data_IF_584027345843
#
_entry.id   IF_584027345843
#
_cell.length_a   1.000
_cell.length_b   1.000
_cell.length_c   1.000
_cell.angle_alpha   90.00
_cell.angle_beta   90.00
_cell.angle_gamma   90.00
#
_symmetry.space_group_name_H-M   'P 1'
#
loop_
_entity.id
_entity.type
_entity.pdbx_description
1 polymer ?
#
# COMPACT_ATOMS: atom_id res chain seq x y z
N UNK A 1 -5.81 10.21 -5.48
CA UNK A 1 -6.03 9.41 -4.46
C UNK A 1 -7.94 9.85 -4.73
N UNK A 2 -8.45 8.64 -4.50
CA UNK A 2 -9.94 8.88 -5.55
C UNK A 2 -10.71 9.67 -4.65
N UNK A 3 -11.42 10.76 -5.38
CA UNK A 3 -12.35 11.47 -4.82
C UNK A 3 -13.71 10.61 -4.27
N UNK A 4 -14.80 10.38 -3.59
CA UNK A 4 -15.34 9.97 -3.41
C UNK A 4 -16.66 10.00 -4.50
N UNK A 5 -16.58 11.01 -5.18
CA UNK A 5 -17.29 11.40 -6.22
C UNK A 5 -16.58 11.17 -7.78
N UNK A 6 -15.51 10.19 -7.65
CA UNK A 6 -14.93 9.37 -8.91
C UNK A 6 -15.88 8.78 -9.82
N UNK A 7 -16.47 9.59 -10.79
CA UNK A 7 -17.30 9.49 -11.86
C UNK A 7 -17.50 8.02 -12.27
N UNK A 8 -18.73 7.76 -11.85
CA UNK A 8 -18.94 6.06 -12.40
C UNK A 8 -19.62 5.98 -13.69
N UNK A 9 -19.70 7.31 -14.49
CA UNK A 9 -19.94 7.33 -16.18
C UNK A 9 -19.09 6.85 -16.50
N UNK A 10 -19.60 5.86 -17.87
CA UNK A 10 -18.46 5.21 -18.72
C UNK A 10 -17.36 6.80 -19.29
N UNK A 11 -16.33 6.56 -19.74
CA UNK A 11 -15.46 7.37 -20.35
C UNK A 11 -16.16 7.85 -21.82
N UNK A 12 -15.86 8.82 -22.61
CA UNK A 12 -16.10 8.56 -24.04
C UNK A 12 -15.77 7.89 -24.86
N UNK A 13 -14.53 7.18 -24.70
CA UNK A 13 -13.64 6.62 -25.50
C UNK A 13 -13.60 4.78 -25.15
N UNK A 14 -14.48 4.99 -23.82
CA UNK A 14 -14.56 3.31 -23.52
C UNK A 14 -15.79 2.69 -24.62
N UNK A 15 -15.07 1.22 -24.87
CA UNK A 15 -15.77 0.63 -25.77
C UNK A 15 -16.43 -0.67 -25.28
N UNK A 16 -16.55 -0.66 -23.92
CA UNK A 16 -17.27 -2.27 -22.94
C UNK A 16 -17.15 -1.20 -21.60
N UNK A 17 -18.35 -1.90 -21.52
CA UNK A 17 -18.88 -1.75 -19.69
C UNK A 17 -17.99 -2.55 -18.85
N UNK A 18 -17.97 -1.35 -17.85
CA UNK A 18 -16.91 -1.73 -16.66
C UNK A 18 -17.72 -2.23 -15.19
N UNK A 19 -17.15 -2.70 -14.41
CA UNK A 19 -18.26 -3.19 -13.38
C UNK A 19 -18.08 -1.89 -12.62
N UNK A 20 -19.03 -0.73 -12.17
CA UNK A 20 -19.30 0.06 -11.06
C UNK A 20 -19.02 -0.90 -9.42
N UNK A 21 -19.17 -1.94 -9.53
CA UNK A 21 -19.23 -2.38 -8.21
C UNK A 21 -18.17 -2.50 -6.93
N UNK A 22 -18.05 -1.87 -6.16
CA UNK A 22 -17.46 -1.54 -4.80
C UNK A 22 -16.96 -2.65 -3.81
N UNK A 23 -16.31 -2.28 -3.61
CA UNK A 23 -15.51 -3.74 -2.58
C UNK A 23 -15.03 -2.52 -1.46
N UNK A 24 -15.28 -3.44 0.11
CA UNK A 24 -15.07 -2.85 1.04
C UNK A 24 -13.75 -3.24 1.84
N UNK A 25 -12.56 -2.91 2.06
CA UNK A 25 -11.38 -3.26 2.61
C UNK A 25 -11.65 -3.56 3.97
N UNK A 26 -10.26 -4.27 4.63
CA UNK A 26 -10.33 -4.61 5.58
C UNK A 26 -9.50 -3.42 6.63
N UNK A 27 -9.69 -1.95 6.35
CA UNK A 27 -8.87 -0.65 6.27
C UNK A 27 -10.21 -0.11 7.10
N UNK A 28 -9.55 -0.11 8.47
CA UNK A 28 -10.19 0.95 9.00
C UNK A 28 -10.11 2.12 8.70
N UNK A 29 -11.33 3.64 8.48
CA UNK A 29 -10.94 4.79 8.35
C UNK A 29 -11.23 5.79 9.66
N UNK A 30 -10.56 6.38 9.89
CA UNK A 30 -10.46 7.49 10.79
C UNK A 30 -12.25 8.28 11.55
N UNK A 31 -12.63 8.43 10.66
CA UNK A 31 -14.11 8.73 10.84
C UNK A 31 -15.12 7.81 10.74
N UNK A 32 -15.43 6.64 10.35
CA UNK A 32 -16.40 5.53 10.21
C UNK A 32 -16.48 4.51 9.39
N UNK A 33 -16.57 3.57 9.68
CA UNK A 33 -16.44 2.45 8.54
C UNK A 33 -14.98 1.97 8.26
N UNK A 34 -14.69 0.81 6.91
CA UNK A 34 -13.59 0.63 6.40
C UNK A 34 -13.72 1.93 4.99
N UNK A 35 -12.29 1.60 4.42
CA UNK A 35 -11.93 2.49 3.10
C UNK A 35 -13.01 1.40 1.87
N UNK A 36 -13.44 2.29 1.02
CA UNK A 36 -13.86 1.68 0.02
C UNK A 36 -13.26 1.63 -0.86
N UNK A 37 -12.92 1.01 -1.62
CA UNK A 37 -12.13 0.59 -2.65
C UNK A 37 -12.63 1.35 -4.18
N UNK A 38 -12.06 2.28 -5.47
CA UNK A 38 -13.28 2.22 -6.42
C UNK A 38 -13.18 1.07 -7.22
N UNK A 39 -14.41 1.32 -8.07
CA UNK A 39 -14.82 -0.19 -8.87
C UNK A 39 -14.02 -0.03 -10.02
N UNK A 40 -14.01 -0.86 -11.05
CA UNK A 40 -13.63 -0.98 -12.18
C UNK A 40 -13.22 0.46 -13.34
N UNK A 41 -14.43 0.66 -13.33
CA UNK A 41 -15.10 1.86 -14.11
C UNK A 41 -14.68 3.12 -13.28
N UNK A 42 -14.30 3.39 -12.18
CA UNK A 42 -13.66 4.56 -11.36
C UNK A 42 -12.24 4.46 -11.60
N UNK A 43 -11.70 2.95 -11.21
CA UNK A 43 -10.11 3.26 -11.55
C UNK A 43 -9.94 3.50 -13.41
N UNK A 44 -10.52 2.99 -14.44
CA UNK A 44 -10.32 2.94 -15.76
C UNK A 44 -10.35 4.81 -15.80
N UNK A 45 -12.11 5.20 -15.35
CA UNK A 45 -11.50 6.44 -15.35
C UNK A 45 -10.46 7.66 -14.52
N UNK A 46 -10.16 7.28 -14.05
CA UNK A 46 -9.20 7.54 -13.18
C UNK A 46 -7.29 7.32 -14.08
N UNK A 47 -7.13 6.37 -14.59
CA UNK A 47 -6.30 5.85 -15.52
C UNK A 47 -6.35 7.03 -16.91
N UNK A 48 -7.48 6.98 -17.20
CA UNK A 48 -7.71 7.97 -18.30
C UNK A 48 -7.50 9.59 -18.08
N UNK A 49 -7.93 9.54 -16.93
CA UNK A 49 -7.41 11.31 -16.36
C UNK A 49 -6.07 11.13 -16.29
N UNK A 50 -5.12 10.27 -15.92
CA UNK A 50 -3.92 10.78 -15.87
C UNK A 50 -3.14 10.19 -17.22
N UNK A 51 -3.67 10.15 -18.29
CA UNK A 51 -3.50 10.42 -19.53
C UNK A 51 -2.76 8.53 -20.11
N UNK A 52 -3.47 7.94 -19.20
CA UNK A 52 -2.69 6.10 -19.42
C UNK A 52 -3.56 5.52 -20.82
N UNK A 53 -3.56 5.02 -21.25
CA UNK A 53 -4.60 3.91 -22.26
C UNK A 53 -4.31 2.62 -21.77
N UNK A 54 -5.31 2.32 -20.90
CA UNK A 54 -5.90 1.02 -20.39
C UNK A 54 -6.94 0.48 -21.12
N UNK A 55 -6.97 -0.95 -21.25
CA UNK A 55 -7.43 -1.64 -21.49
C UNK A 55 -8.88 -2.08 -21.27
N UNK A 56 -10.14 -2.43 -21.45
CA UNK A 56 -11.63 -2.01 -20.69
C UNK A 56 -11.43 -3.53 -19.70
N UNK A 57 -11.04 -4.47 -20.72
CA UNK A 57 -10.83 -6.38 -20.53
C UNK A 57 -9.52 -6.52 -19.21
N UNK A 58 -8.85 -5.87 -19.05
CA UNK A 58 -7.73 -5.66 -18.25
C UNK A 58 -8.60 -5.00 -16.53
N UNK A 59 -9.27 -4.86 -16.42
CA UNK A 59 -9.56 -4.29 -15.43
C UNK A 59 -10.41 -5.05 -14.23
N UNK A 60 -10.61 -5.61 -14.77
CA UNK A 60 -11.14 -7.27 -13.80
C UNK A 60 -10.56 -8.25 -13.39
N UNK A 61 -8.69 -8.01 -13.72
CA UNK A 61 -7.78 -8.13 -12.63
C UNK A 61 -6.82 -7.49 -12.41
N UNK A 62 -6.60 -6.26 -13.14
CA UNK A 62 -5.89 -4.76 -12.60
C UNK A 62 -6.27 -4.56 -11.20
N UNK A 63 -7.44 -4.39 -11.40
CA UNK A 63 -8.48 -3.63 -9.46
C UNK A 63 -8.12 -4.52 -8.69
N UNK A 64 -8.31 -6.08 -8.70
CA UNK A 64 -8.30 -7.05 -7.61
C UNK A 64 -7.17 -6.85 -7.39
N UNK A 65 -5.99 -7.05 -8.05
CA UNK A 65 -4.87 -7.07 -7.60
C UNK A 65 -4.10 -5.59 -6.72
N UNK A 66 -4.82 -4.33 -7.47
CA UNK A 66 -4.18 -3.53 -6.41
C UNK A 66 -5.33 -3.57 -5.11
N UNK A 67 -5.95 -3.76 -4.86
CA UNK A 67 -7.12 -3.98 -3.41
C UNK A 67 -6.10 -4.74 -2.83
N UNK A 68 -5.93 -6.01 -3.43
CA UNK A 68 -4.74 -6.85 -2.63
C UNK A 68 -3.84 -6.33 -2.47
N UNK A 69 -2.77 -5.34 -2.97
CA UNK A 69 -1.56 -4.68 -2.72
C UNK A 69 -1.85 -3.86 -1.74
N UNK A 70 -3.08 -3.42 -1.81
CA UNK A 70 -3.35 -1.89 -0.48
C UNK A 70 -3.51 -3.22 0.82
N UNK A 71 -4.76 -4.18 0.70
CA UNK A 71 -4.65 -4.38 1.54
C UNK A 71 -3.29 -5.09 2.61
N UNK A 72 -2.37 -6.04 1.83
CA UNK A 72 -0.94 -5.94 2.28
C UNK A 72 -0.15 -4.81 2.56
N UNK A 73 0.08 -3.55 2.00
CA UNK A 73 0.59 -2.54 2.41
C UNK A 73 -0.42 -2.44 3.83
N UNK A 74 -1.70 -2.64 4.62
CA UNK A 74 -2.03 -2.39 5.42
C UNK A 74 -1.75 -3.32 6.55
N UNK A 75 -1.65 -4.72 6.06
CA UNK A 75 -1.18 -5.80 6.77
C UNK A 75 0.21 -5.40 7.27
N UNK A 76 1.59 -4.98 6.70
CA UNK A 76 2.59 -4.14 6.89
C UNK A 76 2.20 -3.60 7.75
N UNK A 77 1.71 -2.46 7.58
CA UNK A 77 1.51 -1.46 9.23
C UNK A 77 1.08 -1.86 10.45
N UNK A 78 0.22 -2.82 10.29
CA UNK A 78 -0.22 -3.66 11.42
C UNK A 78 0.96 -4.20 12.11
N UNK A 79 2.32 -4.73 11.08
CA UNK A 79 2.81 -5.65 11.66
C UNK A 79 3.82 -4.22 12.95
N UNK A 80 3.65 -3.43 12.40
CA UNK A 80 4.44 -2.55 13.56
C UNK A 80 3.88 -1.69 14.44
N UNK A 81 2.27 -1.55 13.72
CA UNK A 81 1.54 -1.45 15.30
C UNK A 81 1.27 -2.39 16.31
N UNK A 82 2.24 -3.51 16.17
CA UNK A 82 2.18 -4.86 17.01
C UNK A 82 2.41 -4.29 18.20
N UNK A 83 3.89 -3.12 17.60
CA UNK A 83 5.17 -2.49 19.08
C UNK A 83 4.09 -1.89 20.51
N UNK A 84 2.74 -1.58 19.57
CA UNK A 84 1.52 -0.58 20.74
C UNK A 84 0.53 -1.13 20.89
N UNK A 85 0.27 -2.53 21.26
CA UNK A 85 -0.83 -2.81 21.26
C UNK A 85 -1.71 -2.74 22.53
N UNK A 86 -0.71 -2.22 23.33
CA UNK A 86 -0.96 -1.91 25.14
C UNK A 86 -1.20 -0.03 24.58
N UNK A 87 -1.16 0.22 23.86
CA UNK A 87 -1.62 2.11 23.56
C UNK A 87 -2.85 2.13 22.86
N UNK A 88 -2.83 1.27 21.78
CA UNK A 88 -3.87 1.20 20.86
C UNK A 88 -4.04 0.18 20.60
N UNK A 89 -5.43 -0.18 20.00
CA UNK A 89 -5.77 -2.21 19.53
C UNK A 89 -6.34 -1.77 18.04
N UNK A 90 -7.22 -0.40 18.31
CA UNK A 90 -7.80 0.08 16.68
C UNK A 90 -7.25 1.04 16.04
N UNK A 91 -5.77 0.78 15.48
CA UNK A 91 -5.74 2.18 14.49
C UNK A 91 -6.21 2.17 13.20
N UNK A 92 -6.66 3.36 12.61
CA UNK A 92 -7.41 3.75 12.11
C UNK A 92 -6.30 4.48 10.43
N UNK A 93 -6.74 4.21 9.51
CA UNK A 93 -6.30 5.01 8.12
C UNK A 93 -6.85 6.30 8.29
N UNK A 94 -5.79 7.48 8.27
CA UNK A 94 -6.78 8.54 7.86
C UNK A 94 -6.55 9.03 6.89
N UNK A 95 -5.10 8.92 5.86
CA UNK A 95 -5.52 9.39 4.40
C UNK A 95 -4.30 8.86 3.86
N UNK A 96 -4.35 8.36 2.30
CA UNK A 96 -3.53 7.68 1.37
C UNK A 96 -2.98 8.91 0.57
N UNK A 97 -1.11 9.05 0.78
CA UNK A 97 -0.79 10.14 -0.31
C UNK A 97 0.37 9.53 -1.42
N UNK A 98 0.29 9.64 -2.67
CA UNK A 98 1.21 9.17 -3.37
C UNK A 98 2.58 9.91 -3.81
N UNK A 99 3.68 9.45 -3.42
CA UNK A 99 4.32 10.41 -3.66
C UNK A 99 5.38 9.75 -4.75
N UNK A 100 5.16 9.29 -5.86
CA UNK A 100 5.90 8.36 -6.91
C UNK A 100 6.97 9.18 -7.22
N UNK A 101 7.64 10.02 -7.05
CA UNK A 101 8.52 10.65 -7.21
C UNK A 101 10.22 11.35 -6.26
N UNK A 102 9.22 10.61 -5.25
CA UNK A 102 10.27 10.84 -4.25
C UNK A 102 10.80 9.37 -3.49
N UNK A 103 12.24 9.30 -3.90
CA UNK A 103 12.92 8.16 -3.61
C UNK A 103 13.86 8.52 -1.77
N UNK A 104 13.33 7.40 -1.17
CA UNK A 104 13.51 7.37 0.37
C UNK A 104 15.46 7.49 0.35
N UNK A 105 15.60 7.67 1.53
CA UNK A 105 17.25 7.38 1.67
C UNK A 105 17.32 6.22 1.40
N UNK A 106 16.78 5.47 2.50
CA UNK A 106 16.86 3.65 2.68
C UNK A 106 16.93 3.35 1.27
N UNK A 107 16.17 3.57 0.12
CA UNK A 107 15.98 3.09 -1.30
C UNK A 107 17.02 3.77 -2.48
N UNK A 108 17.71 4.88 -1.32
CA UNK A 108 18.98 5.51 -2.24
C UNK A 108 20.40 4.70 -1.71
N UNK A 109 20.31 4.35 -0.89
CA UNK A 109 20.97 3.38 -0.14
C UNK A 109 21.38 1.79 -0.99
N UNK A 110 19.99 1.28 -0.87
CA UNK A 110 20.10 0.04 -1.59
C UNK A 110 20.33 -0.41 -3.05
N UNK A 111 20.13 1.51 -3.82
CA UNK A 111 20.30 1.42 -5.03
C UNK A 111 22.35 1.71 -5.06
N UNK A 112 22.69 2.19 -4.22
CA UNK A 112 23.98 2.09 -4.25
C UNK A 112 24.22 0.73 -3.82
N UNK A 113 24.26 0.12 -3.70
CA UNK A 113 24.61 -1.11 -3.17
C UNK A 113 23.57 -2.45 -4.20
N UNK A 114 23.38 -1.79 -5.48
CA UNK A 114 22.71 -2.82 -6.69
C UNK A 114 21.48 -3.31 -6.46
N UNK A 115 20.64 -2.74 -5.96
CA UNK A 115 19.22 -2.97 -5.72
C UNK A 115 18.57 -2.26 -6.35
N UNK A 116 17.17 -2.81 -7.01
CA UNK A 116 16.31 -1.90 -7.71
C UNK A 116 15.74 -0.91 -7.02
N UNK A 117 15.17 -0.08 -7.19
CA UNK A 117 14.26 1.14 -6.57
C UNK A 117 13.19 0.87 -6.86
N UNK A 118 11.93 1.28 -5.61
CA UNK A 118 11.10 1.03 -5.53
C UNK A 118 10.65 1.85 -6.92
N UNK A 119 9.20 1.17 -7.76
CA UNK A 119 8.72 1.79 -8.92
C UNK A 119 7.19 2.59 -8.10
N UNK A 120 6.99 2.42 -6.72
CA UNK A 120 5.83 3.29 -6.39
C UNK A 120 5.76 3.79 -4.98
N UNK A 121 5.95 4.88 -4.36
CA UNK A 121 6.09 5.12 -2.78
C UNK A 121 4.73 5.96 -2.58
N UNK A 122 4.00 5.62 -1.48
CA UNK A 122 3.20 6.59 -0.69
C UNK A 122 3.77 6.80 0.94
N UNK A 123 2.87 7.55 0.67
CA UNK A 123 3.44 7.91 2.38
C UNK A 123 1.92 7.97 3.32
N UNK A 124 1.12 6.86 3.97
CA UNK A 124 -0.38 6.84 4.86
C UNK A 124 -0.30 7.28 5.84
N UNK A 125 -1.29 8.46 6.45
CA UNK A 125 -1.30 8.52 7.43
C UNK A 125 -2.28 7.61 8.62
N UNK A 126 -1.62 7.16 9.68
CA UNK A 126 -2.09 6.38 10.62
C UNK A 126 -2.52 7.01 11.93
N UNK A 127 -3.97 6.87 12.51
CA UNK A 127 -4.44 7.78 13.80
C UNK A 127 -4.68 6.64 14.23
N UNK A 128 -3.48 6.33 15.40
CA UNK A 128 -3.05 5.65 16.48
C UNK A 128 -3.76 6.40 17.76
N UNK A 129 -5.37 6.13 17.96
CA UNK A 129 -6.19 6.16 19.05
C UNK A 129 -5.65 8.38 19.67
N UNK A 130 -6.02 9.09 18.61
CA UNK A 130 -5.77 10.35 18.71
C UNK A 130 -4.23 10.68 18.43
N UNK A 131 -3.22 9.93 18.02
CA UNK A 131 -1.83 10.08 17.08
C UNK A 131 -1.31 10.22 15.96
N UNK A 132 -1.83 10.78 14.98
CA UNK A 132 -0.75 10.80 13.66
C UNK A 132 0.30 10.01 13.77
N UNK A 133 0.16 9.08 13.15
CA UNK A 133 1.87 8.42 12.76
C UNK A 133 1.76 8.48 11.15
N UNK A 134 2.78 8.91 10.72
CA UNK A 134 3.29 8.70 8.69
C UNK A 134 3.86 7.49 8.72
N UNK A 135 3.18 6.26 7.98
CA UNK A 135 3.67 5.66 7.44
C UNK A 135 4.97 5.48 5.98
N UNK A 136 5.98 5.54 5.61
CA UNK A 136 6.56 5.37 4.25
C UNK A 136 6.65 3.83 3.97
N UNK A 137 5.71 4.09 2.62
CA UNK A 137 5.81 2.34 2.04
C UNK A 137 6.29 2.32 0.46
N UNK A 138 7.52 1.82 0.49
CA UNK A 138 8.17 1.49 -1.24
C UNK A 138 7.65 0.00 -1.41
N UNK A 139 7.14 0.23 -2.99
CA UNK A 139 6.66 -0.96 -3.20
C UNK A 139 7.52 -1.48 -4.89
N UNK A 140 7.96 -2.23 -4.74
CA UNK A 140 9.12 -3.12 -5.34
C UNK A 140 8.92 -4.08 -5.96
N UNK A 141 8.87 -4.70 -7.57
CA UNK A 141 8.93 -5.69 -8.30
C UNK A 141 9.34 -6.54 -7.86
N UNK A 142 8.90 -7.96 -7.72
CA UNK A 142 9.56 -9.47 -7.00
C UNK A 142 10.12 -10.08 -8.18
N UNK A 143 10.51 -11.07 -7.97
CA UNK A 143 11.17 -11.96 -8.85
C UNK A 143 9.84 -12.77 -9.10
N UNK A 144 10.27 -13.01 -10.27
CA UNK A 144 9.36 -14.10 -11.03
C UNK A 144 8.83 -15.29 -10.27
N UNK A 145 7.50 -15.90 -9.89
CA UNK A 145 7.89 -17.13 -9.10
C UNK A 145 7.81 -18.24 -10.31
N UNK A 146 8.53 -19.33 -9.93
CA UNK A 146 9.29 -20.49 -10.23
C UNK A 146 7.97 -21.24 -11.27
N UNK A 147 6.66 -21.48 -10.45
CA UNK A 147 5.85 -22.02 -10.54
C UNK A 147 4.66 -21.20 -11.23
N UNK A 148 5.10 -20.24 -11.49
CA UNK A 148 3.88 -19.17 -11.95
C UNK A 148 4.45 -17.99 -12.47
N UNK A 149 5.44 -17.91 -13.59
CA UNK A 149 6.69 -16.83 -13.94
C UNK A 149 5.95 -15.42 -14.31
N UNK A 150 4.26 -15.85 -15.14
CA UNK A 150 3.98 -14.44 -15.32
C UNK A 150 2.93 -13.72 -14.58
N UNK A 151 2.61 -14.14 -13.29
CA UNK A 151 2.34 -14.10 -12.03
C UNK A 151 3.42 -12.75 -11.51
N UNK A 152 2.46 -11.58 -11.65
CA UNK A 152 3.16 -10.65 -11.17
C UNK A 152 3.69 -10.98 -9.35
N UNK A 153 5.26 -10.33 -8.93
CA UNK A 153 4.91 -10.46 -7.59
C UNK A 153 5.50 -9.37 -6.49
N UNK A 154 5.21 -8.93 -5.99
CA UNK A 154 5.33 -7.64 -5.30
C UNK A 154 6.09 -7.94 -4.09
N UNK A 155 7.15 -6.92 -3.39
CA UNK A 155 7.80 -6.80 -2.59
C UNK A 155 7.53 -5.51 -1.66
N UNK A 156 6.24 -5.03 -0.85
CA UNK A 156 6.58 -3.76 0.10
C UNK A 156 7.38 -4.05 1.50
N UNK A 157 7.83 -2.41 1.85
CA UNK A 157 8.54 -2.33 2.88
C UNK A 157 7.95 -0.97 3.35
N UNK A 158 7.31 -1.25 4.29
CA UNK A 158 6.32 -0.39 4.92
C UNK A 158 6.77 0.02 6.27
N UNK A 159 7.10 0.87 6.64
CA UNK A 159 7.69 1.51 8.02
C UNK A 159 7.11 2.97 8.48
N UNK A 160 8.02 2.94 9.75
CA UNK A 160 6.85 4.53 10.49
C UNK A 160 8.12 5.62 9.73
N UNK A 161 7.88 6.87 9.10
CA UNK A 161 8.37 7.93 9.43
C UNK A 161 9.28 7.94 10.11
N UNK A 162 11.06 8.44 9.67
CA UNK A 162 11.95 8.25 10.84
C UNK A 162 11.65 10.28 10.90
N UNK A 163 10.62 10.86 11.66
CA UNK A 163 10.36 12.25 11.89
C UNK A 163 10.50 12.34 13.62
N UNK A 164 9.75 11.21 14.00
CA UNK A 164 9.66 11.76 15.36
C UNK A 164 10.99 10.65 16.12
N UNK A 165 11.31 10.72 17.65
CA UNK A 165 12.05 10.39 18.39
C UNK A 165 11.64 8.64 18.99
N UNK A 166 10.47 9.05 18.91
CA UNK A 166 9.32 7.46 19.16
C UNK A 166 9.48 6.63 17.78
N UNK A 167 9.81 7.38 16.79
CA UNK A 167 9.70 6.56 15.28
C UNK A 167 10.85 5.69 15.31
N UNK A 168 11.95 6.79 15.69
CA UNK A 168 13.57 5.86 15.96
C UNK A 168 13.80 4.85 16.33
N UNK A 169 13.14 4.60 17.91
CA UNK A 169 12.89 3.67 18.93
C UNK A 169 12.30 2.90 18.17
N UNK A 170 10.91 2.75 17.30
CA UNK A 170 9.86 1.82 16.87
C UNK A 170 11.08 0.90 15.87
N UNK A 171 12.14 1.91 15.09
CA UNK A 171 12.92 1.38 14.05
C UNK A 171 14.09 0.27 14.72
N UNK A 172 14.27 0.65 16.29
CA UNK A 172 15.60 -0.43 16.88
C UNK A 172 14.88 -1.32 17.22
N UNK A 173 13.69 -0.98 18.19
CA UNK A 173 12.90 -2.13 18.59
C UNK A 173 12.56 -3.34 17.32
N UNK A 174 12.17 -2.97 16.31
CA UNK A 174 11.43 -3.94 15.48
C UNK A 174 12.77 -4.99 14.46
N UNK A 175 14.06 -4.00 14.41
CA UNK A 175 15.61 -4.36 14.36
C UNK A 175 15.52 -5.84 15.19
N UNK A 176 15.79 -5.29 16.61
CA UNK A 176 15.90 -6.28 17.32
C UNK A 176 14.91 -7.12 17.35
N UNK A 177 13.49 -7.07 17.50
CA UNK A 177 12.36 -8.14 17.17
C UNK A 177 12.94 -9.11 15.84
N UNK A 178 13.28 -8.72 15.04
CA UNK A 178 13.47 -9.24 13.71
C UNK A 178 14.76 -10.51 14.25
N UNK A 179 16.32 -10.11 14.59
CA UNK A 179 17.47 -9.94 14.23
C UNK A 179 17.47 -11.33 15.54
N UNK A 180 17.16 -10.96 16.70
CA UNK A 180 17.11 -11.50 18.01
C UNK A 180 15.95 -11.92 18.61
N UNK A 181 14.43 -12.01 18.43
CA UNK A 181 13.11 -12.34 19.36
C UNK A 181 12.77 -13.50 18.27
N UNK A 182 13.31 -13.48 16.83
CA UNK A 182 11.80 -14.38 16.12
C UNK A 182 12.38 -16.07 16.34
N UNK A 183 11.37 -16.64 16.17
CA UNK A 183 11.53 -18.22 16.77
C UNK A 183 12.19 -18.61 15.13
N UNK A 184 12.50 -20.18 15.35
CA UNK A 184 13.08 -20.52 14.24
C UNK A 184 13.11 -19.75 13.28
N UNK A 185 14.40 -20.62 11.88
CA UNK A 185 13.71 -20.26 11.05
C UNK A 185 12.80 -21.42 10.48
N UNK A 186 11.46 -21.07 9.72
CA UNK A 186 10.95 -21.81 9.50
C UNK A 186 11.82 -22.41 7.79
N UNK A 187 12.07 -23.98 8.04
CA UNK A 187 13.13 -24.41 6.69
C UNK A 187 12.43 -24.21 5.63
N UNK A 188 13.42 -23.81 4.66
CA UNK A 188 12.59 -23.78 3.22
C UNK A 188 12.65 -25.27 2.84
#
# INVERSE_FOLDING_TARGET
MYSADAVQHPHPDQKAPLSQDREVSSIPRADQGNWIYPSEQMFFNAMKRKDWNPREGDMGVVVPIHNAVNEMAWYKILEWEKLHESECLNPKLVRFMGRPQDITPKARFKQLMGYKLPFDRHDWTVDRCGKEITYVIDFYGGKPHPMAPEMPTFFIDARPSIKSPGSIIDHFKMFYKNNFNGEEPKKK
#
